data_IF_077946607961
#
_entry.id   IF_077946607961
#
_cell.length_a   1.000
_cell.length_b   1.000
_cell.length_c   1.000
_cell.angle_alpha   90.00
_cell.angle_beta   90.00
_cell.angle_gamma   90.00
#
_symmetry.space_group_name_H-M   'P 1'
#
loop_
_entity.id
_entity.type
_entity.pdbx_description
1 polymer ?
#
# COMPACT_ATOMS: atom_id res chain seq x y z
N UNK A 1 -2.55 31.44 -47.87
CA UNK A 1 -3.34 32.35 -48.72
C UNK A 1 -1.74 33.84 -48.87
N UNK A 2 -1.40 34.65 -50.10
CA UNK A 2 -1.00 35.54 -50.36
C UNK A 2 -1.74 36.53 -50.95
N UNK A 3 -1.04 37.86 -51.31
CA UNK A 3 -1.49 39.04 -51.37
C UNK A 3 -1.99 38.76 -52.95
N UNK A 4 -2.85 39.76 -53.66
CA UNK A 4 -3.21 39.34 -55.45
C UNK A 4 -1.93 39.95 -56.21
N UNK A 5 -0.99 39.27 -56.05
CA UNK A 5 0.03 40.38 -57.02
C UNK A 5 -0.06 40.22 -58.62
N UNK A 6 -0.87 39.28 -58.92
CA UNK A 6 -1.45 38.97 -60.21
C UNK A 6 -2.24 39.62 -60.53
N UNK A 7 -3.32 40.54 -59.85
CA UNK A 7 -4.21 41.65 -60.49
C UNK A 7 -3.40 42.31 -60.71
N UNK A 8 -3.99 42.74 -62.59
CA UNK A 8 -3.68 44.00 -62.64
C UNK A 8 -4.23 45.45 -61.88
N UNK A 9 -3.38 46.36 -61.94
CA UNK A 9 -3.52 47.66 -61.04
C UNK A 9 -4.21 47.52 -59.40
N UNK A 10 -3.53 46.28 -59.33
CA UNK A 10 -4.34 46.07 -57.25
C UNK A 10 -3.53 47.25 -56.74
N UNK A 11 -2.64 48.12 -56.93
CA UNK A 11 -2.25 49.07 -55.95
C UNK A 11 -1.53 48.48 -54.92
N UNK A 12 -0.87 47.26 -54.62
CA UNK A 12 -0.36 46.72 -53.42
C UNK A 12 1.23 47.81 -53.56
N UNK A 13 1.10 48.39 -52.26
CA UNK A 13 2.38 48.61 -51.52
C UNK A 13 3.66 47.78 -51.02
N UNK A 14 4.73 47.59 -51.43
CA UNK A 14 5.61 46.55 -51.30
C UNK A 14 4.80 45.35 -50.63
N UNK A 15 3.98 44.95 -51.67
CA UNK A 15 3.43 43.70 -51.34
C UNK A 15 1.62 43.52 -50.47
N UNK A 16 1.97 44.59 -49.87
CA UNK A 16 0.55 44.96 -49.30
C UNK A 16 -0.49 45.76 -49.63
N UNK A 17 -1.33 45.19 -49.11
CA UNK A 17 -2.90 46.28 -49.50
C UNK A 17 -2.70 47.54 -48.55
N UNK A 18 -2.83 49.01 -49.31
CA UNK A 18 -2.33 50.28 -48.89
C UNK A 18 -4.37 50.91 -49.27
N UNK A 19 -4.75 51.77 -48.26
CA UNK A 19 -5.60 53.14 -48.26
C UNK A 19 -5.35 54.06 -49.81
N UNK A 20 -6.41 54.70 -49.68
CA UNK A 20 -6.85 55.51 -50.53
C UNK A 20 -5.60 56.62 -50.00
N UNK A 21 -5.02 57.92 -50.35
CA UNK A 21 -4.49 58.50 -50.55
C UNK A 21 -4.80 59.97 -51.00
N UNK A 22 -6.04 60.45 -50.41
CA UNK A 22 -6.37 61.59 -51.38
C UNK A 22 -6.05 62.73 -51.37
N UNK A 23 -4.80 63.02 -50.34
CA UNK A 23 -4.03 63.75 -50.57
C UNK A 23 -2.95 63.94 -51.19
N UNK A 24 -2.24 62.81 -51.63
CA UNK A 24 -0.92 62.69 -52.81
C UNK A 24 -1.75 62.23 -54.21
N UNK A 25 -3.16 62.17 -54.28
CA UNK A 25 -3.84 61.39 -55.23
C UNK A 25 -3.83 60.10 -55.50
N UNK A 26 -3.85 59.28 -54.73
CA UNK A 26 -3.30 58.30 -55.14
C UNK A 26 -4.21 56.74 -54.52
N UNK A 27 -4.66 56.17 -55.60
CA UNK A 27 -6.07 55.37 -55.56
C UNK A 27 -5.37 54.10 -54.61
N UNK A 28 -6.40 53.86 -53.35
CA UNK A 28 -6.09 52.49 -52.32
C UNK A 28 -6.27 51.26 -53.16
N UNK A 29 -5.24 50.39 -52.73
CA UNK A 29 -5.33 48.77 -53.38
C UNK A 29 -6.94 48.32 -53.37
N UNK A 30 -6.75 47.37 -54.43
CA UNK A 30 -7.82 46.85 -54.93
C UNK A 30 -8.09 45.55 -54.12
N UNK A 31 -9.02 45.46 -53.35
CA UNK A 31 -9.18 43.75 -52.84
C UNK A 31 -10.57 43.23 -53.77
N UNK A 32 -9.59 42.48 -54.43
CA UNK A 32 -10.54 41.68 -55.55
C UNK A 32 -11.59 40.78 -54.94
N UNK A 33 -12.57 40.14 -55.63
CA UNK A 33 -13.80 39.29 -54.85
C UNK A 33 -12.80 38.19 -54.40
N UNK A 34 -12.29 37.62 -56.18
CA UNK A 34 -11.50 36.57 -55.72
C UNK A 34 -10.72 35.92 -54.45
N UNK A 35 -9.84 37.21 -54.71
CA UNK A 35 -9.12 37.22 -52.84
C UNK A 35 -9.74 36.79 -52.14
N UNK A 36 -10.73 38.21 -51.54
CA UNK A 36 -11.52 38.57 -50.85
C UNK A 36 -12.48 36.73 -50.16
N UNK A 37 -13.39 36.28 -51.15
CA UNK A 37 -13.54 35.07 -51.45
C UNK A 37 -13.15 34.14 -50.76
N UNK A 38 -11.36 33.60 -51.06
CA UNK A 38 -10.73 32.41 -51.00
C UNK A 38 -10.33 32.56 -49.79
N UNK A 39 -9.88 34.05 -48.96
CA UNK A 39 -9.60 34.36 -47.53
C UNK A 39 -10.64 33.46 -46.64
N UNK A 40 -12.01 34.32 -47.01
CA UNK A 40 -13.56 33.96 -46.57
C UNK A 40 -13.38 32.62 -46.24
N UNK A 41 -12.97 31.73 -47.42
CA UNK A 41 -13.68 30.33 -47.44
C UNK A 41 -12.22 29.39 -46.80
N UNK A 42 -10.97 29.97 -46.72
CA UNK A 42 -9.99 29.23 -46.03
C UNK A 42 -10.52 29.50 -44.40
N UNK A 43 -10.98 30.91 -44.11
CA UNK A 43 -11.52 30.60 -42.79
C UNK A 43 -12.24 29.89 -42.14
N UNK A 44 -13.45 29.57 -42.91
CA UNK A 44 -14.77 28.88 -42.76
C UNK A 44 -14.72 27.56 -43.07
N UNK A 45 -13.11 27.00 -43.72
CA UNK A 45 -12.75 25.82 -43.54
C UNK A 45 -12.33 25.25 -42.24
N UNK A 46 -11.39 26.41 -41.69
CA UNK A 46 -11.12 25.58 -39.98
C UNK A 46 -12.70 25.63 -39.10
N UNK A 47 -13.40 26.56 -39.59
CA UNK A 47 -14.46 26.52 -38.77
C UNK A 47 -15.31 25.35 -38.34
N UNK A 48 -15.73 24.80 -40.22
CA UNK A 48 -16.34 23.80 -40.25
C UNK A 48 -15.37 22.71 -39.56
N UNK A 49 -14.32 22.51 -40.08
CA UNK A 49 -13.02 21.37 -39.52
C UNK A 49 -13.40 20.94 -38.02
N UNK A 50 -13.22 21.99 -37.43
CA UNK A 50 -14.58 21.99 -35.76
C UNK A 50 -15.47 21.73 -35.53
N UNK A 51 -16.34 21.14 -36.84
CA UNK A 51 -17.65 21.24 -36.62
C UNK A 51 -18.53 22.29 -35.68
N UNK A 52 -18.35 23.43 -36.26
CA UNK A 52 -18.92 24.73 -36.26
C UNK A 52 -19.96 24.62 -37.32
N UNK A 53 -20.82 25.40 -36.98
CA UNK A 53 -21.92 26.05 -38.18
C UNK A 53 -21.22 27.38 -38.47
N UNK A 54 -20.66 28.26 -39.45
CA UNK A 54 -20.64 29.42 -40.05
C UNK A 54 -21.71 30.61 -39.84
N UNK A 55 -21.34 31.45 -39.11
CA UNK A 55 -22.27 32.44 -38.67
C UNK A 55 -21.83 34.16 -38.82
N UNK A 56 -22.40 34.88 -39.69
CA UNK A 56 -21.53 36.29 -40.12
C UNK A 56 -22.11 37.08 -38.82
N UNK A 57 -22.38 36.84 -37.60
CA UNK A 57 -22.99 37.39 -36.32
C UNK A 57 -22.02 37.39 -35.26
N UNK A 58 -20.91 35.86 -35.44
CA UNK A 58 -20.48 35.26 -34.47
C UNK A 58 -18.73 36.05 -35.16
N UNK A 59 -18.19 36.93 -34.51
CA UNK A 59 -16.77 37.04 -34.35
C UNK A 59 -15.93 36.39 -34.10
N UNK A 60 -16.14 35.49 -33.11
CA UNK A 60 -15.08 34.62 -32.32
C UNK A 60 -15.08 33.03 -32.80
N UNK A 61 -15.78 32.97 -33.90
CA UNK A 61 -15.38 31.40 -34.30
C UNK A 61 -14.35 30.67 -34.64
N UNK A 62 -13.28 31.76 -35.83
CA UNK A 62 -12.03 31.23 -35.55
C UNK A 62 -11.69 30.91 -34.04
N UNK A 63 -12.19 31.10 -33.19
CA UNK A 63 -10.89 31.19 -32.27
C UNK A 63 -11.32 29.79 -31.56
N UNK A 64 -12.69 29.97 -31.34
CA UNK A 64 -13.74 28.99 -31.27
C UNK A 64 -13.30 27.40 -32.08
N UNK A 65 -12.76 27.38 -33.08
CA UNK A 65 -12.42 26.55 -33.56
C UNK A 65 -11.06 26.36 -33.38
N UNK A 66 -10.13 27.10 -33.03
CA UNK A 66 -8.61 26.66 -32.54
C UNK A 66 -8.84 26.14 -31.49
N UNK A 67 -9.71 26.66 -30.17
CA UNK A 67 -9.58 25.63 -28.75
C UNK A 67 -10.58 24.78 -29.20
N UNK A 68 -11.09 24.41 -30.07
CA UNK A 68 -11.80 23.09 -30.29
C UNK A 68 -11.16 22.16 -30.65
N UNK A 69 -9.96 22.54 -31.67
CA UNK A 69 -8.81 21.35 -32.67
C UNK A 69 -8.19 21.66 -31.65
N UNK A 70 -8.00 22.21 -30.98
CA UNK A 70 -6.94 22.23 -29.57
C UNK A 70 -6.67 21.21 -28.08
N UNK A 71 -8.30 21.41 -28.42
CA UNK A 71 -9.01 20.59 -26.85
C UNK A 71 -9.23 19.34 -27.84
N UNK A 72 -9.63 18.87 -28.76
CA UNK A 72 -10.20 17.94 -29.81
C UNK A 72 -8.59 17.10 -29.75
N UNK A 73 -7.59 17.49 -29.26
CA UNK A 73 -6.67 16.92 -28.78
C UNK A 73 -7.10 15.40 -27.20
N UNK A 74 -8.80 15.54 -27.33
CA UNK A 74 -8.90 14.30 -26.50
C UNK A 74 -7.70 13.24 -26.89
N UNK A 75 -7.41 12.57 -25.49
CA UNK A 75 -6.67 11.78 -25.08
C UNK A 75 -6.30 10.98 -26.27
N UNK A 76 -5.66 10.75 -26.86
CA UNK A 76 -5.92 10.02 -28.53
C UNK A 76 -5.30 8.70 -28.00
N UNK A 77 -6.76 8.13 -28.18
CA UNK A 77 -7.61 6.68 -27.25
C UNK A 77 -8.01 6.13 -29.18
N UNK A 78 -7.57 4.68 -28.77
CA UNK A 78 -7.47 3.76 -30.10
C UNK A 78 -7.50 2.49 -28.83
N UNK A 79 -8.91 1.61 -29.97
CA UNK A 79 -8.28 0.48 -29.68
C UNK A 79 -7.53 -0.34 -30.50
N UNK A 80 -6.73 -1.54 -29.93
CA UNK A 80 -6.07 -2.24 -30.49
C UNK A 80 -6.27 -2.81 -31.54
N UNK A 81 -5.88 -2.93 -32.77
CA UNK A 81 -6.28 -3.84 -33.61
C UNK A 81 -5.40 -4.82 -34.19
N UNK A 82 -4.22 -5.36 -33.30
CA UNK A 82 -3.13 -5.98 -33.25
C UNK A 82 -2.64 -7.37 -32.68
N UNK A 83 -2.07 -8.02 -31.99
CA UNK A 83 -2.13 -9.40 -31.41
C UNK A 83 -1.52 -9.12 -29.61
N UNK A 84 -1.45 -10.67 -29.54
CA UNK A 84 -0.78 -10.73 -28.57
C UNK A 84 0.89 -10.41 -28.56
N UNK A 85 1.23 -9.35 -27.85
CA UNK A 85 2.64 -8.65 -27.36
C UNK A 85 2.89 -7.96 -29.21
N UNK A 86 2.08 -7.60 -29.83
CA UNK A 86 2.21 -7.01 -31.04
C UNK A 86 0.93 -5.77 -31.08
N UNK A 87 1.12 -4.69 -30.34
CA UNK A 87 0.07 -4.08 -30.60
C UNK A 87 -0.19 -3.26 -31.31
N UNK A 88 -1.15 -2.62 -31.91
CA UNK A 88 -1.18 -1.90 -32.91
C UNK A 88 -2.62 -1.09 -32.90
N UNK A 89 -2.50 0.33 -33.19
CA UNK A 89 -3.73 1.40 -32.69
C UNK A 89 -3.76 2.49 -34.53
N UNK A 90 -5.11 2.70 -34.79
CA UNK A 90 -4.99 3.99 -35.67
C UNK A 90 -5.59 4.92 -35.23
N UNK A 91 -4.71 6.01 -34.74
CA UNK A 91 -5.22 7.19 -34.51
C UNK A 91 -5.82 8.11 -35.68
N UNK A 92 -6.66 8.66 -34.87
CA UNK A 92 -7.24 10.36 -36.07
C UNK A 92 -7.23 11.55 -35.27
N UNK A 93 -6.10 12.69 -36.19
CA UNK A 93 -5.80 12.27 -36.78
C UNK A 93 -4.65 11.51 -37.16
N UNK A 94 -3.82 10.51 -38.09
CA UNK A 94 -2.81 9.81 -38.15
C UNK A 94 -1.15 10.23 -37.49
N UNK A 95 -1.02 9.41 -36.98
CA UNK A 95 0.73 9.59 -36.36
C UNK A 95 1.96 9.31 -37.60
N UNK A 96 2.26 10.12 -38.43
CA UNK A 96 3.35 9.17 -39.17
C UNK A 96 4.80 9.96 -38.44
N UNK A 97 5.08 10.39 -37.74
CA UNK A 97 6.23 10.38 -37.28
C UNK A 97 6.14 10.42 -35.88
N UNK A 98 7.51 9.50 -35.41
CA UNK A 98 6.95 9.47 -33.73
C UNK A 98 8.14 10.68 -33.16
N UNK A 99 7.65 11.41 -32.22
CA UNK A 99 8.44 12.36 -31.74
C UNK A 99 8.40 12.24 -29.91
N UNK A 100 9.74 12.43 -29.55
CA UNK A 100 10.07 12.30 -28.32
C UNK A 100 8.83 12.69 -27.38
N UNK A 101 8.95 12.00 -26.18
CA UNK A 101 7.62 12.67 -25.37
C UNK A 101 5.95 12.58 -25.93
N UNK A 102 5.90 11.81 -26.96
CA UNK A 102 4.72 11.59 -27.05
C UNK A 102 3.53 10.41 -26.82
N UNK A 103 3.14 11.12 -26.07
CA UNK A 103 1.91 10.25 -25.36
C UNK A 103 0.73 9.74 -25.99
N UNK A 104 0.34 8.75 -25.99
CA UNK A 104 -1.11 7.74 -26.52
C UNK A 104 -1.44 7.33 -25.59
N UNK A 105 -2.83 6.53 -25.41
CA UNK A 105 -3.43 5.97 -25.22
C UNK A 105 -4.32 4.82 -26.36
N UNK A 106 -3.93 3.69 -25.56
CA UNK A 106 -4.97 2.33 -26.57
C UNK A 106 -5.47 1.76 -25.22
N UNK A 107 -6.79 0.98 -25.59
CA UNK A 107 -7.23 -0.35 -25.39
C UNK A 107 -6.60 -1.47 -25.65
N UNK A 108 -6.13 -2.24 -24.94
CA UNK A 108 -5.21 -4.00 -25.35
C UNK A 108 -6.09 -4.79 -25.87
N UNK A 109 -6.53 -5.40 -26.79
CA UNK A 109 -7.31 -6.66 -27.44
C UNK A 109 -6.71 -7.74 -26.55
N UNK A 110 -5.23 -8.01 -26.11
CA UNK A 110 -4.93 -8.74 -25.86
C UNK A 110 -3.67 -8.77 -24.61
N UNK A 111 -3.95 -9.90 -23.95
CA UNK A 111 -2.83 -9.89 -22.89
C UNK A 111 -1.59 -10.07 -23.10
N UNK A 112 -0.53 -9.70 -22.72
CA UNK A 112 0.64 -10.06 -22.71
C UNK A 112 1.22 -10.89 -22.24
N UNK A 113 2.43 -12.01 -23.29
CA UNK A 113 2.63 -13.05 -22.47
C UNK A 113 4.41 -13.22 -22.24
N UNK A 114 4.80 -11.59 -22.75
CA UNK A 114 6.47 -11.53 -22.68
C UNK A 114 6.63 -10.22 -23.26
N UNK A 115 7.79 -10.10 -23.78
CA UNK A 115 7.95 -8.67 -24.61
C UNK A 115 7.80 -8.37 -25.68
N UNK A 116 7.06 -7.27 -25.49
CA UNK A 116 5.67 -6.64 -26.57
C UNK A 116 5.99 -5.29 -26.80
N UNK A 117 5.57 -5.07 -28.59
CA UNK A 117 5.62 -3.70 -29.27
C UNK A 117 4.53 -3.05 -29.25
N UNK A 118 5.00 -1.38 -29.97
CA UNK A 118 3.98 -0.71 -29.55
C UNK A 118 3.75 -0.29 -31.20
N UNK A 119 3.11 0.04 -32.28
CA UNK A 119 2.81 0.67 -33.43
C UNK A 119 1.68 1.41 -33.74
N UNK A 120 1.74 2.84 -34.11
CA UNK A 120 0.47 3.86 -33.97
C UNK A 120 0.49 3.95 -35.66
N UNK A 121 -0.59 3.40 -35.97
CA UNK A 121 -1.26 4.27 -37.52
C UNK A 121 -0.06 3.86 -38.68
N UNK A 122 0.38 2.08 -38.33
CA UNK A 122 1.03 1.32 -39.13
C UNK A 122 2.56 1.50 -39.46
N UNK A 123 3.45 2.17 -38.55
CA UNK A 123 4.34 2.46 -38.67
C UNK A 123 5.24 1.45 -38.21
N UNK A 124 6.25 1.49 -38.28
CA UNK A 124 6.91 0.35 -37.63
C UNK A 124 7.17 0.08 -35.92
N UNK A 125 6.74 -1.09 -36.09
CA UNK A 125 6.65 -1.25 -34.55
C UNK A 125 7.94 -1.23 -33.67
N UNK A 126 7.75 -0.76 -32.68
CA UNK A 126 8.99 -0.35 -31.40
C UNK A 126 8.58 -1.02 -30.35
N UNK A 127 9.73 -1.80 -29.65
CA UNK A 127 9.56 -2.55 -28.62
C UNK A 127 8.53 -1.84 -27.25
N UNK A 128 7.94 -2.12 -26.42
CA UNK A 128 6.61 -1.53 -25.48
C UNK A 128 7.73 -2.39 -24.32
N UNK A 129 8.55 -1.02 -23.55
CA UNK A 129 8.94 -1.01 -21.95
C UNK A 129 8.15 -0.92 -20.92
N UNK A 130 8.47 -1.42 -19.46
CA UNK A 130 7.97 -0.95 -18.22
C UNK A 130 8.61 0.30 -17.85
N UNK A 131 7.61 0.91 -16.77
CA UNK A 131 7.81 1.96 -16.00
C UNK A 131 9.72 1.69 -15.61
N UNK A 132 10.20 0.87 -15.05
CA UNK A 132 11.80 0.53 -14.72
C UNK A 132 12.63 0.34 -16.12
N UNK A 133 12.24 0.53 -17.38
CA UNK A 133 12.79 0.88 -18.86
C UNK A 133 13.20 -0.45 -19.02
N UNK A 134 12.49 -1.94 -18.58
CA UNK A 134 12.97 -3.42 -19.12
C UNK A 134 11.79 -3.84 -19.67
N UNK A 135 11.82 -4.84 -20.85
CA UNK A 135 11.10 -5.63 -21.30
C UNK A 135 10.12 -6.02 -20.68
N UNK A 136 8.69 -5.76 -21.14
CA UNK A 136 7.53 -6.08 -20.74
C UNK A 136 7.53 -7.83 -20.05
N UNK A 137 7.15 -8.12 -18.76
CA UNK A 137 6.78 -9.36 -18.20
C UNK A 137 5.82 -9.85 -18.23
N UNK A 138 5.20 -11.09 -18.10
CA UNK A 138 3.57 -11.60 -18.91
C UNK A 138 3.15 -10.87 -17.67
N UNK A 139 1.60 -11.38 -18.20
CA UNK A 139 0.36 -10.61 -17.28
C UNK A 139 0.46 -8.73 -16.89
N UNK A 140 1.75 -7.88 -17.45
CA UNK A 140 1.61 -6.45 -16.97
C UNK A 140 0.46 -6.02 -17.83
N UNK A 141 -0.27 -6.03 -19.04
CA UNK A 141 -1.15 -5.63 -19.76
C UNK A 141 -2.13 -7.32 -19.77
N UNK A 142 -3.33 -6.51 -19.52
CA UNK A 142 -4.65 -7.39 -19.85
C UNK A 142 -5.41 -7.25 -20.92
N UNK A 143 -6.15 -8.11 -21.04
CA UNK A 143 -7.48 -8.00 -22.00
C UNK A 143 -8.33 -7.11 -21.51
N UNK A 144 -8.58 -5.77 -22.31
CA UNK A 144 -9.37 -4.88 -22.03
C UNK A 144 -9.11 -3.67 -21.00
N UNK A 145 -7.07 -3.43 -20.83
CA UNK A 145 -6.21 -2.93 -20.46
C UNK A 145 -6.67 -1.56 -21.22
N UNK A 146 -6.81 -0.45 -20.44
CA UNK A 146 -6.54 1.16 -20.70
C UNK A 146 -4.89 1.29 -20.35
N UNK A 147 -4.19 1.50 -21.53
CA UNK A 147 -2.91 1.23 -21.91
C UNK A 147 -2.77 2.85 -22.16
N UNK A 148 -1.47 3.40 -21.27
CA UNK A 148 -0.97 4.91 -21.44
C UNK A 148 0.55 4.29 -22.20
N UNK A 149 0.81 5.21 -23.22
CA UNK A 149 2.55 4.87 -23.25
C UNK A 149 2.93 6.22 -24.04
N UNK A 150 4.53 6.59 -23.56
CA UNK A 150 5.22 7.40 -24.35
C UNK A 150 6.19 6.70 -24.51
N UNK A 151 6.34 7.49 -26.06
CA UNK A 151 8.20 6.74 -27.00
C UNK A 151 9.18 8.18 -26.18
N UNK A 152 9.82 7.62 -26.05
CA UNK A 152 11.55 7.75 -25.59
C UNK A 152 12.40 7.65 -26.94
N UNK A 153 12.47 9.28 -27.75
CA UNK A 153 13.65 8.70 -29.08
C UNK A 153 15.05 8.62 -28.29
N UNK A 154 15.38 8.36 -26.63
CA UNK A 154 16.87 7.94 -26.58
C UNK A 154 16.48 6.53 -26.74
N UNK A 155 15.64 5.89 -25.39
CA UNK A 155 15.60 4.59 -25.78
C UNK A 155 14.78 4.03 -27.01
N UNK A 156 14.70 4.37 -28.12
CA UNK A 156 13.71 4.40 -29.62
C UNK A 156 12.86 3.07 -29.05
N UNK A 157 11.95 3.74 -28.44
CA UNK A 157 11.02 2.23 -27.12
C UNK A 157 9.92 3.24 -26.63
N UNK A 158 8.80 2.86 -26.44
CA UNK A 158 8.02 3.21 -26.01
C UNK A 158 8.18 2.60 -24.43
N UNK A 159 7.71 3.48 -24.05
CA UNK A 159 7.52 3.14 -22.31
C UNK A 159 5.90 3.32 -21.88
N UNK A 160 5.04 2.16 -21.32
CA UNK A 160 4.28 1.66 -20.77
C UNK A 160 4.10 2.37 -19.58
N UNK A 161 3.31 3.63 -19.56
CA UNK A 161 3.28 4.64 -17.89
C UNK A 161 2.06 4.07 -16.96
N UNK A 162 0.91 3.65 -18.29
CA UNK A 162 0.11 3.43 -16.99
C UNK A 162 -0.67 2.14 -17.95
N UNK A 163 -1.52 0.90 -17.80
CA UNK A 163 -2.15 -0.43 -18.00
C UNK A 163 -3.37 -0.54 -17.04
N UNK A 164 -4.55 0.01 -16.86
CA UNK A 164 -5.60 -0.82 -16.61
C UNK A 164 -5.94 -1.76 -16.36
N UNK A 165 -6.29 -2.28 -14.74
CA UNK A 165 -6.31 -4.03 -14.87
C UNK A 165 -5.51 -4.61 -14.67
N UNK A 166 -4.38 -4.34 -15.42
CA UNK A 166 -3.02 -4.81 -15.42
C UNK A 166 -2.18 -5.10 -14.44
N UNK A 167 -1.36 -5.81 -14.25
CA UNK A 167 -0.52 -7.03 -13.24
C UNK A 167 0.42 -5.55 -12.77
N UNK A 168 0.91 -4.56 -13.86
CA UNK A 168 1.87 -3.39 -14.34
C UNK A 168 2.17 -2.35 -12.82
N UNK A 169 2.16 -3.09 -11.77
CA UNK A 169 2.09 -2.41 -10.43
C UNK A 169 2.67 -3.52 -9.41
N UNK A 170 3.75 -4.69 -9.60
CA UNK A 170 4.29 -5.30 -9.19
C UNK A 170 5.02 -5.09 -8.23
N UNK A 171 4.74 -5.06 -6.79
CA UNK A 171 5.28 -4.91 -5.12
C UNK A 171 4.66 -3.70 -4.62
N UNK A 172 3.56 -3.08 -5.03
CA UNK A 172 2.13 -2.28 -4.45
C UNK A 172 1.93 -3.00 -3.46
N UNK A 173 1.07 -2.51 -1.95
CA UNK A 173 0.84 -2.34 -0.88
C UNK A 173 -0.42 -3.12 -1.37
N UNK A 174 -1.49 -3.84 -1.35
CA UNK A 174 -2.92 -4.34 -1.93
C UNK A 174 -3.80 -3.69 -0.43
N UNK A 175 -3.45 -4.33 0.57
CA UNK A 175 -4.04 -4.52 1.47
C UNK A 175 -3.29 -5.22 2.80
N UNK A 176 -3.80 -4.33 4.18
CA UNK A 176 -2.78 -4.43 5.32
C UNK A 176 -4.74 -5.35 6.11
N UNK A 177 -4.75 -6.55 6.59
CA UNK A 177 -5.39 -7.31 7.52
C UNK A 177 -4.98 -7.88 8.84
N UNK A 178 -5.17 -7.45 9.85
CA UNK A 178 -5.14 -7.45 11.14
C UNK A 178 -6.61 -8.53 11.80
N UNK A 179 -6.01 -9.33 12.14
CA UNK A 179 -6.72 -10.36 12.88
C UNK A 179 -6.21 -10.30 14.71
N UNK A 180 -6.95 -10.02 15.27
CA UNK A 180 -6.94 -10.07 16.82
C UNK A 180 -8.27 -10.99 17.39
N UNK A 181 -9.07 -11.90 16.74
CA UNK A 181 -9.95 -13.03 16.95
C UNK A 181 -9.53 -14.37 15.55
N UNK A 182 -9.97 -15.28 16.56
CA UNK A 182 -9.95 -16.47 15.24
C UNK A 182 -10.78 -15.97 14.07
N UNK A 183 -10.48 -16.46 12.70
CA UNK A 183 -10.83 -16.37 11.62
C UNK A 183 -10.68 -17.25 10.59
N UNK A 184 -11.11 -16.79 9.13
CA UNK A 184 -10.16 -17.39 7.92
C UNK A 184 -10.06 -15.69 7.24
N UNK A 185 -8.53 -16.21 6.76
CA UNK A 185 -7.72 -15.03 5.80
C UNK A 185 -8.26 -15.76 4.52
N UNK A 186 -9.10 -14.73 3.74
CA UNK A 186 -9.57 -15.11 2.17
C UNK A 186 -8.64 -13.54 1.45
N UNK A 187 -7.11 -14.16 1.12
CA UNK A 187 -6.74 -13.21 -0.18
C UNK A 187 -7.34 -12.25 -1.31
N UNK A 188 -7.10 -10.97 -1.07
CA UNK A 188 -7.25 -10.24 -1.98
C UNK A 188 -7.34 -10.51 -3.76
N UNK A 189 -7.96 -10.18 -4.44
CA UNK A 189 -7.99 -10.70 -5.56
C UNK A 189 -6.46 -9.69 -6.42
N UNK A 190 -5.97 -10.29 -7.04
CA UNK A 190 -4.65 -10.07 -7.07
C UNK A 190 -3.62 -10.11 -6.35
N UNK A 191 -4.11 -10.41 -5.07
CA UNK A 191 -2.53 -10.93 -4.33
C UNK A 191 -1.09 -11.88 -4.72
N UNK A 192 -0.31 -11.48 -5.02
CA UNK A 192 0.97 -12.34 -5.63
C UNK A 192 1.57 -12.53 -4.01
N UNK A 193 2.03 -11.78 -2.97
CA UNK A 193 2.78 -11.86 -1.87
C UNK A 193 2.38 -11.74 -0.90
N UNK A 194 2.72 -11.94 0.19
CA UNK A 194 2.42 -11.40 2.04
C UNK A 194 3.58 -11.37 2.72
N UNK A 195 3.24 -10.09 3.07
CA UNK A 195 4.31 -10.23 4.58
C UNK A 195 3.44 -10.52 5.69
N UNK A 196 3.59 -11.54 6.74
CA UNK A 196 2.65 -11.82 7.67
C UNK A 196 3.65 -11.77 8.95
N UNK A 197 3.30 -11.04 10.15
CA UNK A 197 3.70 -11.26 11.14
C UNK A 197 2.33 -11.74 11.77
N UNK A 198 3.55 -12.67 12.85
CA UNK A 198 2.44 -13.46 14.00
C UNK A 198 3.23 -13.38 15.14
N UNK A 199 2.31 -12.97 16.38
CA UNK A 199 2.70 -13.05 17.38
C UNK A 199 1.95 -13.87 18.55
N UNK A 200 2.29 -14.55 19.07
CA UNK A 200 1.90 -15.85 20.04
C UNK A 200 1.43 -14.29 21.44
N UNK A 201 0.18 -15.00 22.23
CA UNK A 201 -0.16 -14.35 23.38
C UNK A 201 0.70 -14.57 24.32
N UNK A 202 0.94 -13.58 25.59
CA UNK A 202 1.67 -13.77 26.70
C UNK A 202 0.76 -14.21 27.72
N UNK A 203 1.83 -14.49 28.64
CA UNK A 203 1.35 -15.52 29.84
C UNK A 203 0.68 -14.72 30.95
N UNK A 204 -0.30 -15.06 31.74
CA UNK A 204 -0.36 -14.39 33.06
C UNK A 204 0.27 -14.35 34.38
N UNK A 205 0.05 -13.15 34.69
CA UNK A 205 0.91 -13.84 36.54
C UNK A 205 0.46 -14.53 37.22
N UNK A 206 1.09 -14.83 38.08
CA UNK A 206 0.24 -15.62 39.22
C UNK A 206 -0.13 -14.34 40.81
N UNK A 207 -1.30 -14.91 40.92
CA UNK A 207 -1.72 -14.67 42.20
C UNK A 207 -0.77 -14.73 43.35
N UNK A 208 -1.06 -13.80 44.46
CA UNK A 208 -0.41 -14.04 45.63
C UNK A 208 -1.59 -14.38 46.52
N UNK A 209 -1.04 -14.92 47.86
CA UNK A 209 -1.28 -15.73 48.93
C UNK A 209 -1.94 -14.72 50.11
N UNK A 210 -2.48 -15.02 50.91
CA UNK A 210 -2.62 -13.37 52.26
C UNK A 210 -1.26 -13.83 53.31
N UNK A 211 -0.99 -13.11 53.73
CA UNK A 211 0.01 -12.87 54.49
C UNK A 211 -0.53 -12.35 56.28
N UNK A 212 0.44 -13.03 56.92
CA UNK A 212 0.81 -12.48 58.37
C UNK A 212 1.69 -11.39 58.83
N UNK A 213 1.33 -11.48 60.00
CA UNK A 213 2.54 -10.12 60.73
C UNK A 213 4.23 -10.72 60.57
N UNK A 214 4.74 -12.12 60.15
CA UNK A 214 5.53 -12.62 59.63
C UNK A 214 6.37 -13.06 58.44
N UNK A 215 4.86 -12.51 57.95
CA UNK A 215 5.14 -13.66 55.89
C UNK A 215 5.15 -11.74 55.10
N UNK A 216 5.90 -12.56 53.91
CA UNK A 216 5.36 -11.47 52.58
C UNK A 216 5.05 -11.93 51.71
N UNK A 217 4.40 -12.09 50.49
CA UNK A 217 4.46 -12.94 49.82
C UNK A 217 4.26 -11.66 47.88
N UNK A 218 5.25 -12.19 46.93
CA UNK A 218 5.24 -11.85 45.93
C UNK A 218 5.35 -12.58 45.12
N UNK A 219 4.95 -12.52 43.28
CA UNK A 219 5.17 -12.88 42.33
C UNK A 219 6.47 -12.43 41.19
N UNK A 220 6.71 -13.38 40.28
CA UNK A 220 7.48 -13.21 39.02
C UNK A 220 6.27 -12.33 37.92
N UNK A 221 6.76 -11.70 37.02
CA UNK A 221 5.45 -11.33 35.70
C UNK A 221 5.44 -12.41 34.52
N UNK A 222 4.17 -12.54 33.89
CA UNK A 222 4.32 -13.52 32.71
C UNK A 222 5.07 -13.05 31.79
N UNK A 223 6.07 -14.27 31.32
CA UNK A 223 6.22 -14.39 29.94
C UNK A 223 5.52 -13.73 28.57
N UNK A 224 6.52 -13.81 28.38
CA UNK A 224 5.89 -13.00 26.41
C UNK A 224 5.56 -14.06 25.32
N UNK A 225 4.84 -13.74 24.29
CA UNK A 225 4.74 -14.82 23.25
C UNK A 225 5.63 -14.67 22.07
N UNK A 226 5.71 -15.57 21.46
CA UNK A 226 7.22 -16.16 20.48
C UNK A 226 6.47 -15.24 19.36
N UNK A 227 7.33 -14.53 18.47
CA UNK A 227 7.33 -13.61 17.18
C UNK A 227 7.38 -14.22 15.77
N UNK A 228 7.01 -14.09 14.96
CA UNK A 228 7.00 -14.82 13.38
C UNK A 228 7.54 -13.48 12.73
N UNK A 229 7.91 -13.71 11.24
CA UNK A 229 7.36 -12.80 10.34
C UNK A 229 8.10 -13.88 9.14
N UNK A 230 7.16 -13.94 8.06
CA UNK A 230 7.25 -14.60 6.78
C UNK A 230 6.75 -13.83 5.45
N UNK A 231 7.43 -14.04 4.67
CA UNK A 231 7.49 -13.28 3.40
C UNK A 231 6.98 -14.88 1.95
N UNK A 232 5.59 -15.02 2.14
CA UNK A 232 4.94 -15.60 1.24
C UNK A 232 4.13 -15.76 0.35
N UNK A 233 4.61 -16.52 -0.82
CA UNK A 233 3.78 -16.36 -2.17
C UNK A 233 2.18 -17.01 -2.07
N UNK A 234 1.50 -16.56 -3.15
CA UNK A 234 0.21 -16.89 -3.66
C UNK A 234 0.11 -18.53 -3.55
N UNK A 235 1.29 -19.04 -3.76
CA UNK A 235 1.00 -20.57 -4.29
C UNK A 235 1.24 -21.40 -3.07
N UNK A 236 1.64 -20.68 -2.09
CA UNK A 236 2.03 -21.15 -0.34
C UNK A 236 0.69 -20.84 0.17
N UNK A 237 0.22 -19.69 -0.14
CA UNK A 237 -0.93 -18.91 0.96
C UNK A 237 -2.00 -20.15 0.53
N UNK A 238 -2.36 -20.37 -0.91
CA UNK A 238 -3.67 -20.85 -1.92
C UNK A 238 -4.69 -19.75 -0.96
N UNK A 239 -6.01 -20.23 -1.68
CA UNK A 239 -7.44 -19.56 -1.84
C UNK A 239 -7.73 -19.17 -0.53
N UNK A 240 -7.49 -19.75 0.71
CA UNK A 240 -7.84 -19.83 2.08
C UNK A 240 -7.17 -20.17 3.34
N UNK A 241 -6.67 -19.64 4.17
CA UNK A 241 -6.23 -20.02 5.65
C UNK A 241 -6.67 -19.97 6.71
N UNK A 242 -6.99 -20.59 7.57
CA UNK A 242 -7.39 -20.75 9.01
C UNK A 242 -6.33 -19.58 9.82
N UNK A 243 -6.96 -18.54 10.50
CA UNK A 243 -6.18 -17.70 11.45
C UNK A 243 -6.82 -17.98 12.84
N UNK A 244 -5.26 -18.87 13.52
CA UNK A 244 -5.74 -18.43 14.90
C UNK A 244 -5.06 -17.43 15.88
N UNK A 245 -5.98 -16.89 16.51
CA UNK A 245 -5.58 -15.74 17.46
C UNK A 245 -5.67 -16.14 19.04
N UNK A 246 -4.30 -16.36 19.69
CA UNK A 246 -3.69 -17.35 20.82
C UNK A 246 -4.76 -15.82 21.95
N UNK A 247 -5.01 -16.52 22.84
CA UNK A 247 -5.99 -16.31 24.15
C UNK A 247 -4.63 -15.68 24.96
N UNK A 248 -4.79 -14.14 25.09
CA UNK A 248 -4.24 -13.75 26.56
C UNK A 248 -4.44 -14.77 27.68
N UNK A 249 -3.00 -15.20 28.68
CA UNK A 249 -2.81 -16.14 29.54
C UNK A 249 -3.93 -15.84 31.05
N UNK A 250 -4.23 -16.06 31.42
CA UNK A 250 -5.31 -16.27 32.32
C UNK A 250 -4.88 -15.74 33.49
N UNK A 251 -5.44 -14.43 34.17
CA UNK A 251 -5.36 -14.33 35.27
C UNK A 251 -5.03 -15.43 36.88
N UNK A 252 -3.33 -15.67 37.43
CA UNK A 252 -3.96 -16.38 38.53
C UNK A 252 -5.01 -16.06 39.64
N UNK A 253 -5.67 -16.98 40.22
CA UNK A 253 -6.63 -17.27 41.37
C UNK A 253 -5.77 -16.12 42.16
N UNK A 254 -5.97 -16.21 43.59
CA UNK A 254 -5.37 -16.13 44.85
C UNK A 254 -4.41 -17.72 45.45
N UNK A 255 -2.93 -17.16 45.65
CA UNK A 255 -2.55 -18.63 45.53
C UNK A 255 -2.72 -19.61 43.97
N UNK A 256 -2.86 -19.30 43.24
CA UNK A 256 -2.45 -19.75 41.94
C UNK A 256 -1.78 -19.37 40.86
N UNK A 257 -1.06 -19.92 40.09
CA UNK A 257 -0.57 -19.74 39.24
C UNK A 257 -0.95 -19.13 37.95
N UNK A 258 -0.24 -18.15 37.39
CA UNK A 258 -0.77 -17.58 35.56
C UNK A 258 -1.08 -18.97 35.05
N UNK A 259 -2.32 -18.32 34.11
CA UNK A 259 -2.04 -19.34 33.05
C UNK A 259 -1.25 -18.86 31.64
N UNK A 260 -0.97 -19.84 30.73
CA UNK A 260 -0.09 -19.63 30.12
C UNK A 260 -0.40 -18.73 28.72
N UNK A 261 -0.25 -18.42 28.11
CA UNK A 261 -0.78 -17.51 26.14
C UNK A 261 -1.46 -18.57 25.39
N UNK A 262 -2.14 -18.20 25.14
CA UNK A 262 -2.38 -18.90 23.70
C UNK A 262 -1.17 -19.34 22.39
N UNK A 263 -1.68 -19.85 20.93
CA UNK A 263 -0.84 -19.60 19.96
C UNK A 263 -1.53 -19.22 19.39
N UNK A 264 -0.96 -17.77 18.64
CA UNK A 264 -1.69 -17.44 17.13
C UNK A 264 -0.62 -18.15 15.97
N UNK A 265 -1.45 -18.24 14.83
CA UNK A 265 -1.27 -18.76 13.63
C UNK A 265 -1.79 -18.75 12.52
N UNK A 266 -0.78 -18.52 11.40
CA UNK A 266 -1.55 -18.59 10.01
C UNK A 266 -1.53 -20.26 9.41
N UNK A 267 -2.67 -20.51 9.87
CA UNK A 267 -2.89 -21.90 9.14
C UNK A 267 -1.57 -22.91 9.68
N UNK A 268 -1.29 -24.11 8.86
CA UNK A 268 0.17 -24.14 9.69
C UNK A 268 1.20 -24.13 9.14
N UNK A 269 1.40 -22.13 8.22
CA UNK A 269 2.10 -22.12 7.48
C UNK A 269 3.86 -21.03 8.40
N UNK A 270 2.78 -20.53 9.69
CA UNK A 270 3.54 -19.63 10.09
C UNK A 270 2.74 -19.77 11.81
N UNK A 271 3.52 -19.89 12.80
CA UNK A 271 2.80 -20.12 13.77
C UNK A 271 4.12 -19.97 15.14
N UNK A 272 3.30 -18.78 16.28
CA UNK A 272 4.01 -18.18 17.27
C UNK A 272 3.51 -19.00 18.20
N UNK A 273 3.91 -19.80 19.43
CA UNK A 273 3.60 -19.92 20.26
C UNK A 273 3.32 -19.07 21.70
N UNK A 274 2.44 -19.25 22.92
CA UNK A 274 2.39 -18.06 23.86
C UNK A 274 2.93 -18.19 24.90
N UNK A 275 3.50 -17.21 26.15
CA UNK A 275 4.63 -17.24 26.62
C UNK A 275 3.72 -18.10 27.92
N UNK A 276 4.48 -18.45 28.91
CA UNK A 276 4.24 -18.81 30.17
C UNK A 276 3.90 -17.99 31.07
N UNK A 277 2.56 -18.46 31.81
CA UNK A 277 2.04 -17.91 33.11
C UNK A 277 3.05 -17.75 33.98
N UNK A 278 3.16 -17.17 35.04
CA UNK A 278 4.20 -16.94 36.27
C UNK A 278 3.76 -18.15 37.21
N UNK A 279 4.91 -18.55 38.01
CA UNK A 279 4.43 -20.00 38.44
C UNK A 279 3.93 -19.24 39.87
N UNK A 280 3.15 -20.01 40.75
CA UNK A 280 2.47 -19.87 42.07
C UNK A 280 3.96 -20.63 43.35
N UNK A 281 3.79 -19.74 44.35
CA UNK A 281 4.84 -20.07 45.71
C UNK A 281 4.34 -19.58 46.62
N UNK A 282 4.50 -20.27 47.88
CA UNK A 282 3.99 -20.00 48.90
C UNK A 282 4.43 -18.50 49.54
N UNK A 283 3.96 -17.88 50.90
CA UNK A 283 4.33 -16.65 50.85
C UNK A 283 5.81 -16.97 52.25
N UNK A 284 6.28 -16.13 52.26
CA UNK A 284 8.08 -16.09 52.95
C UNK A 284 7.86 -15.74 54.16
N UNK A 285 8.17 -16.37 55.19
CA UNK A 285 8.62 -16.14 56.35
C UNK A 285 9.02 -15.11 56.45
N UNK A 286 9.70 -14.21 57.19
CA UNK A 286 10.34 -13.07 57.78
C UNK A 286 11.45 -13.28 59.29
N UNK A 287 12.25 -13.19 59.19
CA UNK A 287 13.55 -12.70 58.37
C UNK A 287 13.71 -13.87 56.95
N UNK A 288 13.46 -13.58 55.70
CA UNK A 288 13.87 -14.39 55.05
C UNK A 288 14.46 -13.87 53.57
N UNK A 289 14.93 -14.30 52.35
CA UNK A 289 15.31 -13.76 50.84
C UNK A 289 14.72 -15.21 50.18
N UNK A 290 13.83 -14.60 49.28
CA UNK A 290 13.52 -15.33 48.03
C UNK A 290 13.32 -14.53 46.64
N UNK A 291 13.31 -15.26 45.75
CA UNK A 291 13.68 -15.28 44.63
C UNK A 291 12.28 -16.33 43.52
N UNK A 292 11.44 -14.98 43.03
CA UNK A 292 10.29 -15.80 42.54
C UNK A 292 10.24 -15.78 41.21
N UNK A 293 10.58 -17.31 40.06
CA UNK A 293 10.64 -16.90 38.86
C UNK A 293 9.65 -15.97 38.69
N UNK A 294 9.87 -15.64 37.12
CA UNK A 294 8.78 -15.08 36.17
C UNK A 294 7.85 -15.94 35.76
N UNK A 295 7.35 -16.15 34.54
CA UNK A 295 6.87 -17.13 33.29
C UNK A 295 7.51 -17.10 32.79
N UNK A 296 8.40 -18.66 32.26
CA UNK A 296 8.90 -19.48 31.37
C UNK A 296 8.85 -18.59 29.75
N UNK A 297 9.98 -18.50 29.35
CA UNK A 297 9.76 -18.01 27.39
C UNK A 297 9.27 -19.38 26.61
N UNK A 298 8.05 -18.92 25.91
CA UNK A 298 7.96 -19.33 24.75
C UNK A 298 8.35 -19.96 24.32
N UNK A 299 8.63 -21.18 23.22
CA UNK A 299 9.60 -21.67 22.38
C UNK A 299 9.79 -20.54 21.43
N UNK A 300 10.59 -21.04 20.83
CA UNK A 300 11.31 -20.32 19.14
C UNK A 300 9.49 -20.48 18.46
N UNK A 301 9.43 -19.38 17.82
CA UNK A 301 8.40 -19.47 16.32
C UNK A 301 8.79 -20.27 15.42
N UNK A 302 7.56 -20.93 14.64
CA UNK A 302 7.94 -21.96 13.15
C UNK A 302 7.35 -21.12 12.11
N UNK A 303 8.04 -21.44 11.00
CA UNK A 303 7.36 -21.17 9.62
C UNK A 303 7.68 -19.49 9.18
N UNK A 304 8.49 -19.07 9.77
CA UNK A 304 9.11 -17.42 9.83
C UNK A 304 10.28 -17.61 8.33
N UNK A 305 10.03 -17.34 7.42
CA UNK A 305 11.79 -17.73 6.89
C UNK A 305 12.21 -15.76 6.95
N UNK A 306 11.60 -15.01 7.39
CA UNK A 306 12.60 -13.51 7.74
C UNK A 306 12.88 -13.41 9.23
N UNK A 307 12.29 -13.90 10.26
CA UNK A 307 12.49 -14.01 11.58
C UNK A 307 11.50 -14.95 12.06
N UNK A 308 12.14 -15.83 13.13
CA UNK A 308 11.86 -16.36 14.04
C UNK A 308 12.64 -16.36 15.09
N UNK A 309 11.71 -16.06 17.09
CA UNK A 309 11.67 -15.58 17.76
C UNK A 309 11.47 -16.06 19.15
N UNK A 310 12.36 -16.93 19.95
CA UNK A 310 11.02 -17.42 21.17
C UNK A 310 10.84 -15.63 21.65
N UNK A 311 9.57 -15.76 22.46
CA UNK A 311 9.31 -14.75 23.70
C UNK A 311 10.38 -14.74 24.64
N UNK A 312 10.05 -13.12 25.21
CA UNK A 312 11.21 -13.38 26.49
C UNK A 312 10.36 -13.90 27.79
N UNK A 313 11.38 -13.96 28.85
CA UNK A 313 10.81 -14.34 30.35
C UNK A 313 10.45 -13.26 30.64
N UNK A 314 9.47 -13.78 31.83
CA UNK A 314 8.93 -12.63 32.65
C UNK A 314 9.96 -12.36 33.67
N UNK A 315 10.01 -11.25 34.20
CA UNK A 315 11.12 -10.59 35.37
C UNK A 315 11.00 -11.44 36.36
N UNK A 316 11.74 -12.15 37.35
CA UNK A 316 11.82 -12.17 38.56
C UNK A 316 11.29 -11.25 39.72
N UNK A 317 10.26 -12.14 40.80
CA UNK A 317 9.71 -10.73 42.02
C UNK A 317 11.19 -11.19 42.57
N UNK A 318 11.67 -10.08 43.69
CA UNK A 318 12.96 -10.51 44.60
C UNK A 318 12.09 -9.94 45.78
N UNK A 319 12.23 -10.77 47.04
CA UNK A 319 12.30 -10.22 48.37
C UNK A 319 13.79 -10.32 49.17
N UNK A 320 14.19 -9.43 50.05
CA UNK A 320 15.47 -9.32 50.65
C UNK A 320 15.28 -8.61 52.16
N UNK A 321 14.97 -9.72 52.80
CA UNK A 321 14.30 -9.60 54.53
C UNK A 321 13.03 -8.31 54.92
N UNK A 322 11.86 -8.27 53.85
CA UNK A 322 10.97 -7.90 53.76
C UNK A 322 10.89 -6.69 52.80
N UNK A 323 11.85 -6.66 52.55
CA UNK A 323 11.44 -5.30 51.21
C UNK A 323 11.36 -6.28 49.89
N UNK A 324 10.11 -6.39 49.21
CA UNK A 324 9.54 -6.89 48.25
C UNK A 324 9.49 -5.86 46.59
N UNK A 325 10.11 -6.12 45.64
CA UNK A 325 10.22 -6.12 44.25
C UNK A 325 9.12 -7.27 43.89
N UNK A 326 7.67 -6.92 43.04
CA UNK A 326 7.10 -8.28 41.72
C UNK A 326 7.98 -7.50 40.88
N UNK A 327 8.00 -8.75 39.63
CA UNK A 327 8.22 -8.90 38.55
C UNK A 327 7.65 -7.93 37.37
N UNK A 328 8.68 -7.73 36.53
CA UNK A 328 7.47 -7.31 35.51
C UNK A 328 7.20 -8.14 34.61
N UNK A 329 6.07 -7.86 33.80
CA UNK A 329 5.70 -8.58 32.81
C UNK A 329 6.82 -8.32 31.64
N UNK A 330 6.67 -9.64 30.82
CA UNK A 330 7.74 -9.16 29.55
C UNK A 330 7.53 -8.94 28.62
N UNK A 331 8.14 -7.70 27.66
CA UNK A 331 7.69 -7.16 26.58
C UNK A 331 7.47 -8.26 25.61
N UNK A 332 6.47 -7.71 24.31
CA UNK A 332 6.96 -8.54 23.22
C UNK A 332 7.24 -7.54 21.65
N UNK A 333 7.99 -7.61 20.65
CA UNK A 333 8.08 -6.80 19.77
C UNK A 333 6.73 -5.50 19.35
N UNK A 334 5.55 -6.59 19.83
CA UNK A 334 4.22 -5.50 19.49
C UNK A 334 3.49 -5.58 20.69
N UNK A 335 4.39 -5.41 21.96
CA UNK A 335 3.32 -4.93 23.21
C UNK A 335 4.53 -4.76 24.51
N UNK A 336 3.95 -3.84 25.27
CA UNK A 336 4.81 -3.37 26.66
C UNK A 336 3.72 -4.49 28.34
N UNK A 337 4.89 -4.89 28.59
CA UNK A 337 4.78 -6.26 29.31
C UNK A 337 4.45 -5.45 30.77
N UNK A 338 3.16 -5.76 31.41
CA UNK A 338 2.43 -5.33 32.35
C UNK A 338 3.57 -4.98 33.98
N UNK A 339 3.30 -3.51 34.13
CA UNK A 339 4.37 -3.21 35.21
C UNK A 339 4.37 -3.72 36.90
N UNK A 340 5.33 -4.26 37.51
CA UNK A 340 5.01 -5.22 38.35
C UNK A 340 4.68 -4.08 39.86
N UNK A 341 3.87 -4.63 40.76
CA UNK A 341 3.72 -3.87 41.88
C UNK A 341 4.04 -4.32 42.89
N UNK A 342 4.88 -3.40 43.92
CA UNK A 342 5.02 -4.08 45.00
C UNK A 342 4.40 -2.72 46.41
N UNK A 343 3.30 -1.92 45.86
CA UNK A 343 2.48 -1.28 46.29
C UNK A 343 1.34 -2.12 47.22
N UNK A 344 0.89 -1.31 48.29
CA UNK A 344 0.19 -2.51 48.69
C UNK A 344 -1.39 -2.12 48.50
N UNK A 345 -2.16 -3.17 48.56
CA UNK A 345 -3.62 -3.67 47.67
C UNK A 345 -3.94 -2.90 45.96
N UNK A 346 -2.40 -2.53 45.96
CA UNK A 346 -2.37 -2.34 43.86
C UNK A 346 -3.11 -3.41 43.14
N UNK A 347 -3.72 -3.30 42.25
CA UNK A 347 -4.44 -4.34 40.82
C UNK A 347 -2.69 -4.93 40.00
N UNK A 348 -2.70 -6.09 39.99
CA UNK A 348 -1.78 -6.33 38.97
C UNK A 348 -2.31 -5.95 37.58
N UNK A 349 -0.81 -5.41 37.04
CA UNK A 349 -1.33 -4.59 35.91
C UNK A 349 -1.41 -6.04 34.36
N UNK A 350 -1.90 -5.93 33.51
CA UNK A 350 -2.11 -6.27 33.07
C UNK A 350 -1.22 -6.24 31.42
N UNK A 351 -0.57 -7.11 30.87
CA UNK A 351 -0.01 -6.52 28.96
C UNK A 351 -0.75 -5.97 28.53
N UNK A 352 0.13 -5.04 27.94
CA UNK A 352 -0.41 -4.31 26.18
C UNK A 352 0.20 -3.93 25.34
N UNK A 353 -1.16 -3.90 24.15
CA UNK A 353 -0.08 -4.07 22.61
C UNK A 353 -0.87 -5.81 22.54
N UNK A 354 0.20 -6.65 22.30
CA UNK A 354 -0.18 -7.51 21.51
C UNK A 354 1.03 -8.98 22.18
N UNK A 355 0.69 -10.20 22.85
CA UNK A 355 1.62 -10.86 22.93
C UNK A 355 2.66 -10.72 24.67
N UNK A 356 2.60 -9.55 25.23
CA UNK A 356 3.22 -9.25 26.28
C UNK A 356 2.63 -9.75 27.70
N UNK A 357 3.21 -10.17 28.54
CA UNK A 357 2.77 -10.65 29.99
C UNK A 357 2.56 -9.94 31.17
N UNK A 358 1.94 -10.23 32.05
CA UNK A 358 1.32 -9.26 32.71
C UNK A 358 2.06 -9.21 33.58
N UNK A 359 1.87 -8.04 34.74
CA UNK A 359 3.37 -7.62 35.98
C UNK A 359 2.47 -8.53 37.28
N UNK A 360 3.68 -8.70 37.89
CA UNK A 360 3.96 -9.48 39.17
C UNK A 360 3.35 -8.24 40.37
N UNK A 361 2.61 -8.85 41.41
CA UNK A 361 2.48 -8.08 42.64
C UNK A 361 3.44 -8.66 43.90
N UNK A 362 3.07 -7.73 44.82
CA UNK A 362 3.83 -8.09 45.84
C UNK A 362 2.98 -7.31 47.56
N UNK A 363 2.54 -8.57 48.04
CA UNK A 363 1.90 -7.94 49.84
C UNK A 363 3.18 -7.90 51.11
N UNK A 364 2.64 -6.82 51.64
CA UNK A 364 3.59 -7.19 52.68
C UNK A 364 3.13 -7.25 53.70
N UNK A 365 3.42 -7.69 55.02
CA UNK A 365 2.44 -7.89 56.52
C UNK A 365 1.28 -7.74 56.34
N UNK A 366 0.39 -8.71 56.79
CA UNK A 366 -1.39 -8.48 57.21
C UNK A 366 -2.05 -7.86 56.35
N UNK A 367 -1.50 -8.82 55.16
CA UNK A 367 -2.72 -8.35 54.11
C UNK A 367 -3.09 -9.23 53.56
N UNK A 368 -4.56 -9.22 53.06
CA UNK A 368 -5.27 -10.23 52.21
C UNK A 368 -4.67 -10.70 51.13
N UNK A 369 -4.89 -12.49 49.99
CA UNK A 369 -4.40 -12.71 49.03
C UNK A 369 -5.37 -11.62 48.06
N UNK A 370 -4.50 -11.88 46.77
CA UNK A 370 -5.00 -11.17 45.62
C UNK A 370 -4.60 -11.58 44.73
N UNK A 371 -5.05 -11.85 42.92
CA UNK A 371 -5.15 -12.13 41.69
C UNK A 371 -4.30 -11.64 41.30
N UNK A 372 -3.84 -12.11 40.39
CA UNK A 372 -2.78 -11.60 39.16
C UNK A 372 -3.21 -11.03 38.66
N UNK A 373 -3.01 -10.89 37.10
CA UNK A 373 -3.58 -10.30 35.74
C UNK A 373 -3.16 -11.36 34.45
N UNK A 374 -3.90 -10.78 33.82
CA UNK A 374 -3.98 -11.67 32.50
C UNK A 374 -2.91 -11.15 31.74
N UNK A 375 -2.36 -11.74 30.62
CA UNK A 375 -1.17 -11.06 29.87
C UNK A 375 -2.47 -10.85 28.38
N UNK A 376 -1.21 -10.07 27.35
CA UNK A 376 -2.23 -9.76 26.13
C UNK A 376 -2.87 -10.74 25.16
N UNK A 377 -3.42 -10.71 24.37
CA UNK A 377 -3.56 -11.45 23.47
C UNK A 377 -2.86 -11.39 22.41
N UNK A 378 -2.76 -12.50 21.70
CA UNK A 378 -2.12 -12.48 20.44
C UNK A 378 -2.31 -12.14 19.31
N UNK A 379 -1.50 -11.93 18.09
CA UNK A 379 -2.79 -11.55 16.74
C UNK A 379 -1.49 -12.17 15.40
N UNK A 380 -2.20 -11.82 14.26
CA UNK A 380 -1.74 -11.57 13.15
C UNK A 380 -2.09 -10.70 12.15
N UNK A 381 -1.46 -10.17 11.64
CA UNK A 381 -1.07 -9.24 10.43
C UNK A 381 -0.52 -9.47 9.36
N UNK A 382 -1.14 -9.49 8.18
CA UNK A 382 -0.88 -9.77 7.02
C UNK A 382 -0.66 -8.19 5.90
N UNK A 383 0.23 -8.24 5.32
CA UNK A 383 0.55 -7.23 4.52
C UNK A 383 0.50 -7.85 2.72
N UNK A 384 -0.66 -7.38 2.23
CA UNK A 384 -1.10 -8.23 0.99
C UNK A 384 -0.37 -7.39 -0.25
N UNK A 385 0.42 -8.08 -1.34
CA UNK A 385 1.12 -7.30 -2.63
C UNK A 385 0.78 -7.95 -3.72
N UNK A 386 1.00 -7.01 -4.55
CA UNK A 386 0.66 -7.56 -6.51
C UNK A 386 1.36 -8.01 -6.68
#
# INVERSE_FOLDING_TARGET
MDYPKSVPSVGLVNGKFVNEDAVAGLPGSLIPATWGNSVTDELLNVVKSAGLEPSETDATQLVQALKKISQAGEDKHATDIGAANLYMANYVPAISVLKDGLALRFTAGNANTGASTFAPNGLMPKPLVSLALSVLRPAEIVVGSVCSVVYSAALDSWVLVYASGGKGFSGRLLAVKTFTASGNYVPTVGMKNVLVTVVGAGGGSSGIGATNSTQVSLTGGGASGSYAQAWLSFDVIGQSQIITVGAGGVAGGVGIGGGSGGTSSLGSLVSATGGGGSPWSTPLTLPGFGLYVGGFPSQTSSGGNLINSSGAAGSPGVCVSGSTLAGHGANSPLGSGGYASSVSLSVAAPGSGYGSGAGGIANTTNQPGRPGAAGATGAVIIYEYA
#
